data_IF_200081806978
#
_entry.id   IF_200081806978
#
_cell.length_a   1.000
_cell.length_b   1.000
_cell.length_c   1.000
_cell.angle_alpha   90.00
_cell.angle_beta   90.00
_cell.angle_gamma   90.00
#
_symmetry.space_group_name_H-M   'P 1'
#
loop_
_entity.id
_entity.type
_entity.pdbx_description
1 polymer ?
#
# COMPACT_ATOMS: atom_id res chain seq x y z
N UNK A 1 -1.21 -20.17 0.66
CA UNK A 1 -0.30 -19.98 -0.36
C UNK A 1 0.94 -19.62 0.39
N UNK A 2 1.75 -20.09 1.18
CA UNK A 2 3.59 -19.69 1.29
C UNK A 2 4.36 -19.42 0.16
N UNK A 3 4.15 -18.79 -0.25
CA UNK A 3 5.20 -17.51 -1.09
C UNK A 3 6.46 -18.35 -0.66
N UNK A 4 7.48 -18.57 -1.53
CA UNK A 4 8.91 -18.59 -1.29
C UNK A 4 9.64 -17.35 -1.19
N UNK A 5 11.16 -17.38 -0.52
CA UNK A 5 11.24 -15.78 -0.20
C UNK A 5 11.45 -15.40 -1.10
N UNK A 6 12.39 -15.62 -2.23
CA UNK A 6 12.19 -15.53 -3.93
C UNK A 6 11.08 -14.73 -4.11
N UNK A 7 10.35 -15.39 -4.69
CA UNK A 7 8.57 -14.77 -4.65
C UNK A 7 8.60 -13.24 -4.23
N UNK A 8 8.24 -13.34 -2.65
CA UNK A 8 8.62 -12.26 -1.64
C UNK A 8 9.26 -10.95 -2.22
N UNK A 9 10.75 -11.31 -2.65
CA UNK A 9 11.68 -10.58 -3.29
C UNK A 9 10.84 -9.92 -4.22
N UNK A 10 10.67 -11.11 -5.12
CA UNK A 10 10.53 -10.47 -6.52
C UNK A 10 8.83 -9.50 -6.65
N UNK A 11 7.92 -9.94 -5.60
CA UNK A 11 6.84 -8.84 -5.38
C UNK A 11 7.30 -7.64 -5.10
N UNK A 12 8.36 -7.84 -3.72
CA UNK A 12 8.74 -6.55 -3.38
C UNK A 12 9.54 -5.35 -4.64
N UNK A 13 10.24 -6.11 -5.42
CA UNK A 13 11.27 -5.29 -6.06
C UNK A 13 9.67 -4.34 -6.87
N UNK A 14 9.09 -6.02 -7.45
CA UNK A 14 8.03 -4.71 -8.29
C UNK A 14 7.51 -3.51 -7.80
N UNK A 15 7.16 -3.85 -6.87
CA UNK A 15 6.27 -2.72 -5.83
C UNK A 15 6.89 -1.78 -5.62
N UNK A 16 8.45 -1.44 -5.24
CA UNK A 16 9.10 -0.71 -5.16
C UNK A 16 9.51 0.12 -6.47
N UNK A 17 9.16 -0.71 -7.47
CA UNK A 17 9.59 0.01 -9.32
C UNK A 17 8.40 0.79 -9.80
N UNK A 18 6.90 0.10 -9.38
CA UNK A 18 6.15 1.04 -9.52
C UNK A 18 5.69 2.50 -8.84
N UNK A 19 6.20 1.80 -7.70
CA UNK A 19 5.87 3.40 -6.42
C UNK A 19 6.95 3.97 -6.78
N UNK A 20 8.41 3.71 -7.68
CA UNK A 20 8.90 4.97 -7.66
C UNK A 20 8.85 5.45 -9.32
N UNK A 21 7.81 4.85 -10.12
CA UNK A 21 7.31 5.05 -11.40
C UNK A 21 6.46 6.43 -11.12
N UNK A 22 5.10 5.78 -9.69
CA UNK A 22 4.43 6.81 -9.53
C UNK A 22 4.63 8.55 -8.72
N UNK A 23 5.80 8.36 -8.22
CA UNK A 23 6.50 9.32 -7.63
C UNK A 23 7.15 10.51 -8.79
N UNK A 24 7.64 9.68 -9.21
CA UNK A 24 8.33 9.91 -10.57
C UNK A 24 7.28 11.17 -11.59
N UNK A 25 6.12 9.90 -11.60
CA UNK A 25 4.92 11.19 -11.93
C UNK A 25 4.52 12.59 -11.26
N UNK A 26 3.86 12.25 -9.82
CA UNK A 26 3.40 13.30 -9.25
C UNK A 26 4.48 14.19 -9.21
N UNK A 27 6.07 13.77 -8.84
CA UNK A 27 6.94 15.15 -8.46
C UNK A 27 7.44 16.01 -9.79
N UNK A 28 7.53 14.94 -10.75
CA UNK A 28 8.72 15.38 -11.58
C UNK A 28 7.90 15.69 -13.17
N UNK A 29 6.92 14.67 -13.49
CA UNK A 29 5.96 14.63 -14.43
C UNK A 29 4.04 14.64 -14.35
N UNK A 30 4.02 16.04 -13.48
CA UNK A 30 2.47 15.66 -13.07
C UNK A 30 1.64 15.23 -14.15
N UNK A 31 1.64 16.19 -15.47
CA UNK A 31 1.07 16.03 -16.36
C UNK A 31 0.99 14.71 -17.52
N UNK A 32 1.94 13.54 -16.98
CA UNK A 32 1.94 12.34 -17.64
C UNK A 32 1.35 11.17 -16.84
N UNK A 33 0.27 11.02 -17.10
CA UNK A 33 -0.74 10.17 -15.93
C UNK A 33 -0.42 9.04 -16.40
N UNK A 34 -0.08 8.15 -17.36
CA UNK A 34 0.63 6.81 -17.48
C UNK A 34 1.85 6.55 -16.19
N UNK A 35 2.56 7.47 -15.85
CA UNK A 35 2.91 6.78 -14.95
C UNK A 35 2.43 6.82 -13.27
N UNK A 36 1.19 7.76 -13.37
CA UNK A 36 0.27 7.07 -12.07
C UNK A 36 -0.25 6.06 -12.40
N UNK A 37 -0.63 5.50 -13.19
CA UNK A 37 -1.37 4.13 -14.13
C UNK A 37 -0.53 3.19 -12.91
N UNK A 38 0.66 3.20 -14.14
CA UNK A 38 1.71 2.06 -13.55
C UNK A 38 1.76 2.00 -12.21
N UNK A 39 1.72 3.14 -11.46
CA UNK A 39 2.09 3.55 -9.89
C UNK A 39 0.48 3.08 -9.16
N UNK A 40 -0.10 2.64 -9.49
CA UNK A 40 -1.54 2.34 -8.37
C UNK A 40 -1.03 0.42 -8.64
N UNK A 41 0.24 0.00 -9.28
CA UNK A 41 0.22 -1.47 -9.22
C UNK A 41 0.92 -1.41 -7.55
N UNK A 42 1.50 -0.35 -7.75
CA UNK A 42 2.19 -0.70 -5.86
C UNK A 42 1.24 -1.33 -4.49
N UNK A 43 0.51 -0.50 -4.42
CA UNK A 43 -0.10 -0.58 -2.78
C UNK A 43 -0.73 -2.19 -2.70
N UNK A 44 -1.43 -2.73 -3.60
CA UNK A 44 -1.91 -4.10 -3.62
C UNK A 44 -0.82 -5.28 -3.40
N UNK A 45 0.67 -4.79 -3.87
CA UNK A 45 1.53 -5.78 -3.78
C UNK A 45 2.08 -5.43 -2.35
N UNK A 46 2.29 -3.97 -2.02
CA UNK A 46 3.03 -3.89 -0.50
C UNK A 46 1.34 -4.50 0.59
N UNK A 47 0.49 -4.39 0.27
CA UNK A 47 -0.67 -4.92 1.20
C UNK A 47 -0.41 -6.25 1.13
N UNK A 48 -0.30 -7.23 0.19
CA UNK A 48 -0.06 -8.26 -0.08
C UNK A 48 1.41 -8.58 0.69
N UNK A 49 2.52 -8.14 0.55
CA UNK A 49 3.38 -8.42 1.33
C UNK A 49 3.66 -8.48 3.40
N UNK A 50 2.83 -6.89 3.63
CA UNK A 50 2.01 -6.89 4.54
C UNK A 50 1.10 -8.26 5.08
N UNK A 51 0.52 -8.47 4.36
CA UNK A 51 -0.36 -9.82 4.73
C UNK A 51 0.41 -11.37 5.29
N UNK A 52 1.76 -11.46 4.47
CA UNK A 52 2.62 -12.47 4.44
C UNK A 52 3.12 -12.04 5.57
N UNK A 53 4.35 -11.16 5.79
CA UNK A 53 4.16 -10.84 7.09
C UNK A 53 3.71 -10.77 8.02
N UNK A 54 2.60 -10.22 8.36
CA UNK A 54 1.62 -10.69 9.29
C UNK A 54 1.51 -11.97 9.54
N UNK A 55 1.46 -13.07 8.80
CA UNK A 55 1.07 -14.92 8.83
C UNK A 55 2.34 -14.99 9.58
N UNK A 56 3.69 -14.68 9.22
CA UNK A 56 4.94 -15.45 9.11
C UNK A 56 5.52 -14.40 10.90
N UNK A 57 4.89 -13.59 11.15
CA UNK A 57 4.93 -12.46 12.33
C UNK A 57 4.93 -13.45 14.07
N UNK A 58 6.10 -13.78 15.31
CA UNK A 58 5.85 -13.88 16.51
C UNK A 58 5.49 -12.50 17.21
N UNK A 59 5.72 -11.00 16.70
CA UNK A 59 5.17 -10.44 17.13
C UNK A 59 4.60 -9.24 16.91
N UNK A 60 3.33 -9.30 16.60
CA UNK A 60 2.04 -8.18 15.99
C UNK A 60 3.20 -6.83 16.83
N UNK A 61 2.83 -6.92 17.85
CA UNK A 61 2.81 -5.11 18.41
C UNK A 61 4.44 -4.56 17.97
N UNK A 62 5.35 -5.10 17.80
CA UNK A 62 6.52 -5.07 16.92
C UNK A 62 6.26 -4.96 15.82
N UNK A 63 5.89 -5.47 15.00
CA UNK A 63 5.53 -4.63 13.69
C UNK A 63 4.60 -3.80 13.40
N UNK A 64 3.69 -3.50 14.05
CA UNK A 64 2.99 -2.50 14.31
C UNK A 64 3.98 -0.89 14.44
N UNK A 65 4.83 -1.14 15.21
CA UNK A 65 5.32 0.09 16.27
C UNK A 65 6.48 0.49 14.45
N UNK A 66 6.98 -0.73 13.86
CA UNK A 66 8.02 -0.43 12.93
C UNK A 66 7.33 0.09 12.13
N UNK A 67 5.78 -0.15 11.78
CA UNK A 67 5.17 0.70 10.85
C UNK A 67 4.87 2.20 10.66
N UNK A 68 4.38 2.53 12.39
CA UNK A 68 4.28 3.95 12.56
C UNK A 68 5.36 4.67 12.49
N UNK A 69 6.84 4.22 13.20
CA UNK A 69 7.79 4.53 13.65
C UNK A 69 7.93 5.28 11.89
N UNK A 70 8.25 4.13 11.31
CA UNK A 70 8.87 4.30 9.66
C UNK A 70 7.69 5.79 9.56
N UNK A 71 6.29 5.60 9.60
CA UNK A 71 5.59 7.00 8.62
C UNK A 71 5.34 8.02 9.59
N UNK A 72 5.76 7.95 10.57
CA UNK A 72 5.54 9.29 11.36
C UNK A 72 7.16 9.87 11.01
N UNK A 73 8.49 9.30 10.41
CA UNK A 73 9.74 9.84 9.80
C UNK A 73 9.17 10.48 9.02
N UNK A 74 8.61 9.47 7.99
CA UNK A 74 8.28 9.80 6.60
C UNK A 74 7.38 10.98 6.27
N UNK A 75 6.09 10.90 7.31
CA UNK A 75 4.95 11.67 7.37
C UNK A 75 5.78 13.13 7.24
N UNK A 76 6.69 13.90 7.83
CA UNK A 76 7.57 14.76 7.27
C UNK A 76 7.75 15.26 5.80
N UNK A 77 8.45 14.81 4.94
CA UNK A 77 8.77 14.43 4.06
C UNK A 77 7.37 14.45 2.92
N UNK A 78 6.64 13.72 3.40
CA UNK A 78 5.56 13.58 2.77
C UNK A 78 4.16 15.02 2.52
N UNK A 79 4.57 15.83 4.02
CA UNK A 79 3.68 16.90 4.15
C UNK A 79 4.59 18.02 3.12
N UNK A 80 5.81 17.82 3.44
CA UNK A 80 6.58 18.83 2.37
C UNK A 80 5.97 18.82 0.95
N UNK A 81 5.90 17.68 0.47
CA UNK A 81 5.92 17.21 -1.18
C UNK A 81 4.15 17.40 -1.37
N UNK A 82 3.38 17.02 -0.75
CA UNK A 82 2.10 17.62 -1.36
C UNK A 82 1.36 18.16 -0.39
N UNK A 83 1.85 18.87 0.27
CA UNK A 83 0.84 20.21 1.69
C UNK A 83 -0.27 19.31 1.74
N UNK A 84 -0.59 18.20 2.03
CA UNK A 84 -1.79 17.64 2.41
C UNK A 84 -1.44 17.03 4.16
N UNK A 85 -2.61 16.91 4.35
CA UNK A 85 -2.69 16.87 6.57
C UNK A 85 -3.11 14.89 6.24
N UNK A 86 -3.16 14.34 4.73
CA UNK A 86 -3.22 13.46 4.97
C UNK A 86 -2.36 12.23 5.57
N UNK A 87 -2.31 11.17 6.27
CA UNK A 87 -1.09 10.28 6.54
C UNK A 87 -0.76 9.43 5.33
N UNK A 88 0.38 9.36 5.11
CA UNK A 88 0.94 8.46 4.27
C UNK A 88 0.51 7.53 4.59
N UNK A 89 1.29 6.17 3.45
CA UNK A 89 0.50 4.84 3.34
C UNK A 89 0.91 4.25 4.43
N UNK A 90 1.95 4.20 4.97
CA UNK A 90 2.40 3.32 6.04
C UNK A 90 1.07 3.21 7.15
N UNK A 91 0.66 4.49 7.51
CA UNK A 91 -0.56 4.58 8.09
C UNK A 91 -1.48 3.80 7.76
N UNK A 92 -1.98 3.36 6.41
CA UNK A 92 -3.07 3.04 5.92
C UNK A 92 -2.50 1.72 6.20
N UNK A 93 -1.44 1.31 5.95
CA UNK A 93 -0.82 -0.24 6.17
C UNK A 93 -0.77 -0.84 7.43
N UNK A 94 -0.47 -0.02 8.28
CA UNK A 94 -0.56 0.42 10.00
C UNK A 94 -2.21 -0.03 10.23
N UNK A 95 -3.16 0.60 9.97
CA UNK A 95 -4.56 0.43 10.53
C UNK A 95 -4.88 -0.89 9.83
N UNK A 96 -4.23 -1.39 8.62
CA UNK A 96 -4.65 -2.71 7.66
C UNK A 96 -4.33 -3.79 8.55
N UNK A 97 -3.17 -3.57 8.79
CA UNK A 97 -2.51 -4.56 10.11
C UNK A 97 -3.06 -5.00 11.52
N UNK A 98 -3.57 -3.68 11.60
CA UNK A 98 -4.42 -3.67 13.01
C UNK A 98 -6.01 -4.61 12.96
N UNK A 99 -6.36 -4.08 11.76
CA UNK A 99 -7.63 -4.57 11.56
C UNK A 99 -7.59 -6.26 11.17
N UNK A 100 -6.72 -7.08 10.61
CA UNK A 100 -6.29 -8.30 10.36
C UNK A 100 -5.81 -9.15 11.81
N UNK A 101 -5.49 -8.40 12.36
CA UNK A 101 -5.39 -8.69 13.81
C UNK A 101 -6.59 -8.77 14.84
N UNK A 102 -7.38 -8.03 14.22
CA UNK A 102 -8.84 -7.99 15.53
C UNK A 102 -9.32 -9.09 14.75
N UNK A 103 -9.46 -9.15 13.67
CA UNK A 103 -10.28 -10.38 13.08
C UNK A 103 -9.55 -11.64 13.34
N UNK A 104 -8.42 -11.95 13.75
CA UNK A 104 -7.97 -13.10 14.32
C UNK A 104 -8.47 -13.37 16.15
N UNK A 105 -8.55 -12.40 16.54
CA UNK A 105 -9.14 -11.97 17.58
C UNK A 105 -10.41 -12.49 18.04
N UNK A 106 -11.36 -12.17 16.66
CA UNK A 106 -12.96 -11.97 16.68
C UNK A 106 -13.45 -11.05 17.40
N UNK A 107 -12.50 -10.06 17.26
CA UNK A 107 -12.96 -8.75 17.75
C UNK A 107 -13.78 -7.84 16.92
N UNK A 108 -15.01 -8.26 16.30
CA UNK A 108 -15.91 -7.03 15.17
C UNK A 108 -16.28 -6.26 15.71
N UNK A 109 -16.63 -5.95 16.82
CA UNK A 109 -17.16 -4.55 17.21
C UNK A 109 -16.00 -3.32 17.19
N UNK A 110 -14.55 -3.97 17.45
CA UNK A 110 -13.81 -2.82 17.71
C UNK A 110 -13.38 -3.01 15.85
N UNK A 111 -13.03 -3.88 15.11
CA UNK A 111 -13.45 -3.91 13.95
C UNK A 111 -13.97 -2.66 13.22
N UNK A 112 -15.39 -2.73 13.34
CA UNK A 112 -16.29 -2.13 12.50
C UNK A 112 -15.94 -0.86 12.85
N UNK A 113 -16.16 -0.32 14.41
CA UNK A 113 -15.95 0.70 14.40
C UNK A 113 -14.20 1.72 14.17
N UNK A 114 -13.61 0.59 14.29
CA UNK A 114 -11.84 0.84 13.40
C UNK A 114 -12.48 1.33 11.79
N UNK A 115 -13.11 0.74 11.24
CA UNK A 115 -13.44 0.97 10.11
C UNK A 115 -14.27 1.94 9.69
N UNK A 116 -15.48 2.03 10.50
CA UNK A 116 -16.42 3.62 10.59
C UNK A 116 -15.07 4.62 10.28
N UNK A 117 -14.39 4.95 11.70
CA UNK A 117 -13.56 5.99 11.87
C UNK A 117 -12.66 6.32 10.88
N UNK A 118 -12.31 4.94 10.29
CA UNK A 118 -11.27 5.18 8.71
C UNK A 118 -12.13 6.11 7.54
N UNK A 119 -13.08 5.07 7.72
CA UNK A 119 -14.45 6.10 6.63
C UNK A 119 -14.13 7.68 6.72
N UNK A 120 -14.69 7.78 8.12
CA UNK A 120 -15.33 9.32 8.51
C UNK A 120 -14.27 10.16 8.23
N UNK A 121 -12.52 9.39 8.81
CA UNK A 121 -11.43 10.71 8.68
C UNK A 121 -11.60 10.57 7.35
N UNK A 122 -11.10 9.72 6.25
CA UNK A 122 -11.09 9.84 5.05
C UNK A 122 -11.86 10.96 4.71
N UNK A 123 -12.75 10.87 4.55
CA UNK A 123 -14.32 12.11 4.08
C UNK A 123 -13.85 13.03 4.37
N UNK A 124 -13.37 13.22 5.36
CA UNK A 124 -12.58 15.04 6.08
C UNK A 124 -11.68 15.33 5.42
N UNK A 125 -10.72 14.37 4.32
CA UNK A 125 -9.11 14.58 3.81
C UNK A 125 -7.95 14.69 5.29
N UNK A 126 -8.83 14.22 6.47
CA UNK A 126 -7.79 13.65 7.86
C UNK A 126 -7.51 12.05 7.94
N UNK A 127 -7.72 11.23 6.57
CA UNK A 127 -7.81 10.09 7.05
C UNK A 127 -6.05 9.20 6.57
N UNK A 128 -6.20 8.32 6.21
CA UNK A 128 -5.10 7.51 5.56
C UNK A 128 -4.84 7.75 4.15
N UNK A 129 -4.17 7.56 3.22
CA UNK A 129 -3.42 7.88 2.37
C UNK A 129 -4.81 7.05 1.20
N UNK A 130 -5.17 5.85 1.17
CA UNK A 130 -5.93 4.93 0.83
C UNK A 130 -7.49 4.76 0.85
N UNK A 131 -7.12 5.59 2.37
CA UNK A 131 -8.55 5.38 3.28
C UNK A 131 -9.22 3.91 3.75
N UNK A 132 -10.41 3.95 3.66
CA UNK A 132 -11.06 2.25 4.25
C UNK A 132 -11.07 1.53 2.79
N UNK A 133 -10.87 1.81 1.52
CA UNK A 133 -10.56 1.28 0.45
C UNK A 133 -9.49 0.62 0.43
N UNK A 134 -8.54 1.39 1.29
CA UNK A 134 -6.89 0.45 1.40
C UNK A 134 -6.90 -0.60 2.40
N UNK A 135 -7.64 -0.35 3.45
CA UNK A 135 -7.62 -0.98 4.75
C UNK A 135 -8.36 -2.28 4.06
N UNK A 136 -9.31 -2.06 3.16
CA UNK A 136 -10.16 -3.77 2.85
C UNK A 136 -9.98 -4.42 1.78
N UNK A 137 -8.91 -3.61 0.84
CA UNK A 137 -7.78 -4.38 -0.02
C UNK A 137 -7.21 -5.36 0.70
N UNK A 138 -6.64 -5.01 2.08
CA UNK A 138 -5.62 -5.62 3.10
C UNK A 138 -6.27 -6.89 3.39
N UNK A 139 -8.11 -7.03 4.26
CA UNK A 139 -9.04 -7.74 4.58
C UNK A 139 -8.98 -8.88 3.59
N UNK A 140 -9.51 -8.10 2.45
CA UNK A 140 -9.93 -9.16 1.14
C UNK A 140 -8.56 -9.97 0.87
N UNK A 141 -7.25 -9.46 0.59
CA UNK A 141 -5.91 -10.48 0.96
C UNK A 141 -5.74 -11.22 1.86
N UNK A 142 -5.55 -10.52 2.84
CA UNK A 142 -5.94 -11.62 4.35
C UNK A 142 -6.75 -13.02 4.10
N UNK A 143 -7.59 -12.19 3.98
CA UNK A 143 -8.89 -13.01 4.13
C UNK A 143 -8.97 -14.50 2.96
N UNK A 144 -8.49 -14.27 1.54
CA UNK A 144 -8.83 -14.71 0.35
C UNK A 144 -7.03 -15.19 -0.01
N UNK A 145 -6.38 -15.43 0.38
CA UNK A 145 -4.89 -15.13 0.70
C UNK A 145 -4.76 -16.95 -0.21
N UNK A 146 -5.52 -18.06 0.50
CA UNK A 146 -5.41 -19.49 0.39
C UNK A 146 -6.43 -19.70 -1.17
N UNK A 147 -7.23 -18.77 -1.51
CA UNK A 147 -8.29 -18.88 -2.50
C UNK A 147 -8.09 -17.87 -3.53
N UNK A 148 -7.51 -18.17 -4.52
CA UNK A 148 -7.37 -17.33 -5.83
C UNK A 148 -7.62 -16.70 -6.50
N UNK A 149 -9.17 -17.18 -7.17
CA UNK A 149 -10.56 -16.80 -8.05
C UNK A 149 -11.03 -15.99 -6.93
N UNK A 150 -11.49 -16.37 -5.28
CA UNK A 150 -12.33 -15.20 -4.48
C UNK A 150 -10.90 -14.22 -4.60
N UNK A 151 -9.96 -14.24 -4.32
CA UNK A 151 -9.19 -12.98 -3.86
C UNK A 151 -9.41 -11.59 -4.96
N UNK A 152 -8.97 -12.69 -6.76
CA UNK A 152 -9.37 -11.79 -8.00
C UNK A 152 -11.00 -11.36 -7.85
N UNK A 153 -12.08 -12.21 -7.67
CA UNK A 153 -13.15 -11.42 -8.12
C UNK A 153 -13.58 -10.57 -6.94
N UNK A 154 -13.13 -10.68 -5.55
CA UNK A 154 -13.68 -9.38 -4.48
C UNK A 154 -12.54 -8.24 -4.78
N UNK A 155 -11.13 -8.32 -5.13
CA UNK A 155 -10.49 -7.36 -5.36
C UNK A 155 -11.24 -6.28 -6.48
N UNK A 156 -11.31 -6.75 -8.13
CA UNK A 156 -12.10 -6.68 -9.01
C UNK A 156 -13.63 -6.21 -8.28
N UNK A 157 -14.30 -6.30 -7.75
CA UNK A 157 -15.36 -5.99 -7.39
C UNK A 157 -15.23 -4.48 -6.37
N UNK A 158 -14.06 -4.91 -5.30
CA UNK A 158 -14.20 -3.55 -4.34
C UNK A 158 -13.65 -2.32 -5.25
N UNK A 159 -12.74 -3.20 -6.10
CA UNK A 159 -11.95 -1.56 -7.11
C UNK A 159 -13.47 -1.67 -7.93
N UNK A 160 -13.89 -1.97 -8.63
CA UNK A 160 -15.03 -1.20 -9.58
C UNK A 160 -16.00 -0.33 -8.69
N UNK A 161 -16.60 -0.45 -7.52
CA UNK A 161 -17.45 -0.19 -6.55
C UNK A 161 -17.06 1.04 -6.37
N UNK A 162 -15.62 1.06 -5.71
CA UNK A 162 -15.04 1.86 -5.37
C UNK A 162 -14.80 3.48 -6.18
N UNK A 163 -14.59 2.98 -6.89
CA UNK A 163 -14.51 4.11 -8.25
C UNK A 163 -15.83 4.76 -8.94
N UNK A 164 -16.64 3.63 -8.78
CA UNK A 164 -18.02 3.88 -9.28
C UNK A 164 -19.04 4.71 -8.27
N UNK A 165 -18.38 4.89 -6.95
CA UNK A 165 -19.07 5.31 -5.81
C UNK A 165 -18.18 6.77 -5.28
N UNK A 166 -17.09 7.28 -6.09
CA UNK A 166 -16.29 7.95 -5.59
C UNK A 166 -15.65 7.85 -4.33
N UNK A 167 -15.47 6.89 -3.26
CA UNK A 167 -15.09 6.44 -2.31
C UNK A 167 -13.53 6.78 -2.60
N UNK A 168 -12.90 6.69 -3.44
CA UNK A 168 -11.63 7.30 -3.72
C UNK A 168 -11.38 8.12 -4.45
N UNK A 169 -10.47 9.10 -4.37
CA UNK A 169 -10.09 10.50 -5.14
C UNK A 169 -9.57 10.74 -6.88
N UNK A 170 -9.59 9.10 -7.12
CA UNK A 170 -8.67 9.11 -8.67
C UNK A 170 -9.48 7.69 -9.35
N UNK A 171 -9.88 8.32 -10.54
CA UNK A 171 -10.07 6.72 -11.20
C UNK A 171 -9.65 5.84 -11.87
N UNK A 172 -8.54 6.53 -12.12
CA UNK A 172 -7.20 5.91 -12.23
C UNK A 172 -6.72 4.59 -10.94
N UNK A 173 -7.64 4.40 -10.32
CA UNK A 173 -7.32 3.33 -9.12
C UNK A 173 -7.49 1.81 -10.17
N UNK A 174 -8.94 1.78 -10.73
CA UNK A 174 -9.51 0.56 -11.44
C UNK A 174 -7.89 0.31 -12.13
N UNK A 175 -7.02 0.34 -12.27
CA UNK A 175 -5.16 -0.10 -12.98
C UNK A 175 -4.96 -0.88 -11.99
N UNK A 176 -5.08 -0.35 -10.61
CA UNK A 176 -4.47 -1.26 -9.61
C UNK A 176 -5.29 -2.69 -9.78
N UNK A 177 -6.12 -3.52 -10.52
CA UNK A 177 -6.45 -4.52 -10.76
C UNK A 177 -5.27 -5.66 -11.47
N UNK A 178 -4.57 -4.71 -12.28
CA UNK A 178 -3.00 -5.23 -13.00
C UNK A 178 -2.36 -5.65 -11.89
N UNK A 179 -2.27 -5.27 -10.94
CA UNK A 179 -1.61 -6.33 -9.67
C UNK A 179 -1.96 -7.71 -9.36
N UNK A 180 -2.91 -7.76 -9.57
CA UNK A 180 -3.06 -9.47 -9.65
C UNK A 180 -2.54 -10.53 -10.41
N UNK A 181 -1.92 -9.65 -11.68
CA UNK A 181 -0.81 -10.64 -12.24
C UNK A 181 0.22 -10.50 -11.31
N UNK A 182 0.76 -10.08 -10.94
CA UNK A 182 1.82 -10.09 -10.27
C UNK A 182 1.80 -11.09 -8.85
N UNK A 183 0.75 -10.81 -8.32
CA UNK A 183 0.54 -11.91 -7.16
C UNK A 183 0.27 -13.04 -7.65
N UNK A 184 -0.80 -13.50 -9.01
CA UNK A 184 -1.15 -15.00 -8.38
C UNK A 184 0.25 -15.97 -9.25
N UNK A 185 0.75 -15.50 -10.09
CA UNK A 185 1.97 -15.90 -10.39
C UNK A 185 3.48 -14.97 -10.69
N UNK A 186 3.57 -15.06 -8.78
CA UNK A 186 4.58 -14.62 -8.81
C UNK A 186 6.26 -15.39 -9.12
N UNK A 187 7.14 -14.51 -9.98
CA UNK A 187 7.95 -15.15 -10.50
C UNK A 187 9.43 -15.19 -9.45
N UNK A 188 10.13 -16.29 -9.44
CA UNK A 188 10.83 -16.40 -8.62
C UNK A 188 12.38 -15.54 -8.53
N UNK A 189 12.89 -14.06 -7.55
CA UNK A 189 14.06 -14.11 -8.09
C UNK A 189 15.10 -14.24 -7.55
N UNK A 190 16.05 -14.96 -7.92
CA UNK A 190 17.12 -15.91 -7.48
C UNK A 190 18.38 -15.22 -6.89
N UNK A 191 18.58 -13.43 -6.87
CA UNK A 191 19.22 -12.57 -6.56
C UNK A 191 18.96 -12.38 -5.21
N UNK A 192 19.60 -12.67 -4.02
CA UNK A 192 19.21 -11.68 -2.31
C UNK A 192 19.24 -10.13 -2.45
N UNK A 193 18.13 -9.67 -2.17
CA UNK A 193 18.27 -8.43 -1.88
C UNK A 193 18.09 -8.49 -0.62
N UNK A 194 18.69 -7.24 0.05
CA UNK A 194 18.81 -7.20 2.09
C UNK A 194 17.79 -6.73 2.14
N UNK A 195 17.29 -7.22 3.57
CA UNK A 195 15.94 -6.25 3.89
C UNK A 195 16.14 -5.31 4.32
N UNK A 196 16.82 -5.05 4.40
CA UNK A 196 17.00 -3.19 4.81
C UNK A 196 16.69 -2.09 3.87
N UNK A 197 17.23 -2.76 2.72
CA UNK A 197 17.13 -1.99 1.61
C UNK A 197 15.60 -1.59 1.28
N UNK A 198 14.60 -2.18 1.44
CA UNK A 198 13.42 -2.09 1.49
C UNK A 198 12.71 -1.43 2.21
N UNK A 199 13.41 -0.88 3.50
CA UNK A 199 12.82 -0.04 4.54
C UNK A 199 13.59 1.41 4.33
N UNK A 200 14.52 1.32 3.94
CA UNK A 200 15.32 2.75 3.78
C UNK A 200 15.09 3.47 2.28
N UNK A 201 14.26 2.82 1.01
CA UNK A 201 14.15 3.08 0.19
C UNK A 201 12.80 4.27 0.15
N UNK A 202 11.77 3.64 0.80
CA UNK A 202 10.53 4.91 0.70
C UNK A 202 11.01 6.28 0.99
N UNK A 203 11.73 6.73 2.31
CA UNK A 203 12.19 7.83 2.78
C UNK A 203 13.54 8.45 1.58
N UNK A 204 14.34 7.81 1.00
CA UNK A 204 15.47 8.07 0.42
C UNK A 204 15.10 8.59 -1.32
N UNK A 205 13.94 7.52 -2.38
CA UNK A 205 13.98 7.97 -3.49
C UNK A 205 13.11 8.99 -3.19
N UNK A 206 12.34 9.30 -2.50
CA UNK A 206 11.64 11.08 -2.31
C UNK A 206 12.15 11.79 -1.94
N UNK A 207 13.08 11.91 -1.17
CA UNK A 207 14.79 12.96 -1.27
C UNK A 207 14.95 13.30 -2.30
N UNK A 208 15.56 12.18 -3.13
CA UNK A 208 15.91 12.12 -4.27
C UNK A 208 15.39 12.56 -5.33
N UNK A 209 14.11 12.06 -5.56
CA UNK A 209 13.29 13.17 -6.91
C UNK A 209 13.24 14.38 -6.12
N UNK A 210 12.80 15.15 -5.18
CA UNK A 210 12.52 16.28 -4.50
C UNK A 210 13.73 17.03 -4.98
N UNK A 211 15.15 16.52 -4.54
CA UNK A 211 16.20 17.27 -4.93
C UNK A 211 16.38 17.43 -6.57
N UNK A 212 16.31 16.78 -7.23
CA UNK A 212 16.26 16.36 -8.52
C UNK A 212 14.87 17.79 -9.63
N UNK A 213 13.88 17.92 -8.60
CA UNK A 213 12.93 18.20 -8.70
C UNK A 213 13.41 20.09 -8.78
N UNK A 214 14.55 19.86 -7.41
CA UNK A 214 14.67 21.46 -7.25
C UNK A 214 15.80 21.91 -7.92
N UNK A 215 17.10 21.04 -8.50
CA UNK A 215 17.75 21.54 -9.47
C UNK A 215 16.87 21.49 -10.89
N UNK A 216 16.45 21.28 -11.38
CA UNK A 216 15.83 20.81 -13.11
C UNK A 216 14.35 21.63 -13.39
N UNK A 217 13.61 21.78 -12.46
CA UNK A 217 12.05 22.76 -12.56
C UNK A 217 11.79 23.89 -11.70
N UNK A 218 13.09 24.66 -11.76
CA UNK A 218 12.47 25.68 -10.64
C UNK A 218 11.14 26.57 -11.22
#
# INVERSE_FOLDING_TARGET
MTITKEQSNYIKLIAILTMLVDHMGVILFPEVLWLRIIGRIAFPLFAYQLVVGYLNTGNIRRYIFRLLLLGSICQVMYYYITKDLTLNILFTLSVGLVCINLIDKKKYIVLSLLLVITSVMSFYNMGVDYGVYGVLIIILIYTYINNTNLLIASFIILTTVAVSTDMIQSDYQIYSIVAMIFLVKPMSLRFKIPGWFFYLFYPIHIAVLWGIKGIWFR
#
